data_IF_046893840433
#
_entry.id   IF_046893840433
#
_cell.length_a   1.000
_cell.length_b   1.000
_cell.length_c   1.000
_cell.angle_alpha   90.00
_cell.angle_beta   90.00
_cell.angle_gamma   90.00
#
_symmetry.space_group_name_H-M   'P 1'
#
loop_
_entity.id
_entity.type
_entity.pdbx_description
1 polymer ?
#
# COMPACT_ATOMS: atom_id res chain seq x y z
N UNK A 1 8.77 20.98 5.25
CA UNK A 1 7.25 20.33 5.73
C UNK A 1 7.51 19.52 6.60
N UNK A 2 6.53 19.92 7.81
CA UNK A 2 6.84 19.06 9.11
C UNK A 2 5.49 18.13 9.15
N UNK A 3 5.49 17.40 10.22
CA UNK A 3 4.68 16.26 10.16
C UNK A 3 3.28 16.57 10.05
N UNK A 4 2.81 17.44 10.94
CA UNK A 4 1.80 18.86 10.96
C UNK A 4 0.82 18.72 9.34
N UNK A 5 2.28 19.40 8.69
CA UNK A 5 1.93 19.87 7.24
C UNK A 5 1.56 18.43 6.26
N UNK A 6 2.26 17.32 6.62
CA UNK A 6 2.24 16.31 5.67
C UNK A 6 0.66 15.33 6.36
N UNK A 7 0.12 15.90 7.46
CA UNK A 7 -1.05 14.96 7.79
C UNK A 7 -2.12 15.77 7.44
N UNK A 8 -2.05 17.35 7.42
CA UNK A 8 -3.34 18.07 6.83
C UNK A 8 -3.17 18.10 5.38
N UNK A 9 -2.14 17.80 4.34
CA UNK A 9 -1.78 17.95 3.18
C UNK A 9 -2.12 16.36 1.94
N UNK A 10 -2.35 15.89 3.07
CA UNK A 10 -2.46 14.40 2.73
C UNK A 10 -3.64 14.38 1.95
N UNK A 11 -3.56 13.46 0.31
CA UNK A 11 -4.67 13.19 -0.46
C UNK A 11 -4.73 11.72 -1.20
N UNK A 12 -5.88 10.98 -1.28
CA UNK A 12 -6.01 9.83 -1.74
C UNK A 12 -6.35 10.14 -3.22
N UNK A 13 -5.24 9.43 -4.17
CA UNK A 13 -4.72 9.58 -5.49
C UNK A 13 -5.35 8.13 -6.17
N UNK A 14 -5.90 8.47 -7.41
CA UNK A 14 -6.58 7.67 -7.98
C UNK A 14 -6.16 7.68 -9.72
N UNK A 15 -5.20 8.37 -9.88
CA UNK A 15 -4.83 9.22 -11.24
C UNK A 15 -3.49 9.13 -10.95
N UNK A 16 -2.92 8.70 -12.00
CA UNK A 16 -1.67 8.48 -11.74
C UNK A 16 -0.82 8.84 -13.25
N UNK A 17 0.58 9.45 -13.10
CA UNK A 17 0.94 9.79 -14.34
C UNK A 17 2.07 8.20 -14.98
N UNK A 18 2.67 8.14 -16.09
CA UNK A 18 2.80 6.74 -16.24
C UNK A 18 4.87 7.12 -16.59
N UNK A 19 5.00 6.45 -15.29
CA UNK A 19 6.38 7.30 -14.69
C UNK A 19 6.69 6.14 -13.38
N UNK A 20 8.16 5.81 -13.29
CA UNK A 20 8.33 4.48 -12.23
C UNK A 20 8.81 5.98 -11.07
N UNK A 21 8.66 5.02 -9.91
CA UNK A 21 9.18 5.58 -8.48
C UNK A 21 10.76 5.99 -8.86
N UNK A 22 11.03 6.92 -7.57
CA UNK A 22 12.26 7.26 -7.75
C UNK A 22 13.16 6.13 -7.10
N UNK A 23 14.72 6.13 -6.77
CA UNK A 23 15.20 5.19 -6.69
C UNK A 23 15.15 5.35 -5.04
N UNK A 24 14.93 3.77 -3.90
CA UNK A 24 14.37 4.17 -2.71
C UNK A 24 13.56 4.67 -2.23
N UNK A 25 12.43 5.03 -3.46
CA UNK A 25 11.63 6.08 -2.39
C UNK A 25 10.36 4.63 -2.30
N UNK A 26 10.17 3.64 -2.61
CA UNK A 26 9.37 2.33 -2.59
C UNK A 26 9.74 1.87 -0.92
N UNK A 27 11.25 1.64 -0.72
CA UNK A 27 11.83 0.96 0.12
C UNK A 27 11.52 2.08 1.44
N UNK A 28 11.36 3.74 1.18
CA UNK A 28 10.84 4.67 2.60
C UNK A 28 9.57 4.13 2.92
N UNK A 29 8.85 4.25 1.46
CA UNK A 29 7.60 3.76 2.15
C UNK A 29 6.76 2.59 2.83
N UNK A 30 7.83 1.59 2.49
CA UNK A 30 7.52 0.09 2.95
C UNK A 30 8.11 0.40 4.69
N UNK A 31 9.51 0.82 4.60
CA UNK A 31 9.73 1.41 5.82
C UNK A 31 9.47 2.01 6.73
N UNK A 32 8.51 3.16 6.81
CA UNK A 32 7.50 3.28 7.12
C UNK A 32 6.09 2.85 7.81
N UNK A 33 6.01 1.92 6.96
CA UNK A 33 4.66 0.97 7.04
C UNK A 33 5.52 -0.25 8.56
N UNK A 34 6.71 -0.83 8.08
CA UNK A 34 7.52 -1.41 9.06
C UNK A 34 7.41 -0.88 10.59
N UNK A 35 7.75 0.66 10.34
CA UNK A 35 7.53 1.11 11.82
C UNK A 35 6.36 1.80 12.73
N UNK A 36 5.20 0.81 12.09
CA UNK A 36 4.15 1.51 12.66
C UNK A 36 4.21 0.39 13.68
N UNK A 37 3.13 1.41 15.06
CA UNK A 37 3.44 0.31 15.86
C UNK A 37 2.44 -1.35 16.24
N UNK A 38 2.78 -2.13 16.42
CA UNK A 38 1.97 -3.55 16.23
C UNK A 38 1.84 -4.02 17.73
N UNK A 39 0.60 -4.53 18.27
CA UNK A 39 -0.07 -5.30 19.33
C UNK A 39 1.32 -6.36 19.88
N UNK A 40 1.89 -5.91 20.98
CA UNK A 40 3.44 -6.88 21.51
C UNK A 40 4.06 -7.27 20.33
N UNK A 41 4.55 -5.83 19.61
CA UNK A 41 5.44 -6.25 18.33
C UNK A 41 5.23 -7.50 17.47
N UNK A 42 4.06 -8.14 17.98
CA UNK A 42 4.32 -9.11 16.53
C UNK A 42 3.78 -8.92 14.90
N UNK A 43 3.89 -7.58 14.75
CA UNK A 43 3.82 -7.38 13.47
C UNK A 43 3.15 -8.44 11.99
N UNK A 44 1.49 -8.45 12.78
CA UNK A 44 1.07 -9.33 11.79
C UNK A 44 0.77 -8.83 10.30
N UNK A 45 1.91 -8.41 9.45
CA UNK A 45 1.11 -7.96 8.05
C UNK A 45 2.49 -8.52 7.32
N UNK A 46 2.40 -8.84 6.44
CA UNK A 46 3.30 -8.84 5.19
C UNK A 46 2.74 -8.11 3.95
N UNK A 47 3.87 -7.26 3.34
CA UNK A 47 3.82 -5.77 2.52
C UNK A 47 4.01 -7.03 0.79
N UNK A 48 2.73 -7.06 0.07
CA UNK A 48 3.62 -7.95 -1.36
C UNK A 48 3.28 -6.28 -1.92
N UNK A 49 4.78 -6.52 -2.60
CA UNK A 49 5.12 -5.21 -3.62
C UNK A 49 4.47 -6.08 -4.93
N UNK A 50 3.45 -5.35 -6.10
CA UNK A 50 3.09 -5.53 -7.06
C UNK A 50 3.68 -4.40 -8.00
N UNK A 51 4.76 -4.51 -9.05
CA UNK A 51 4.75 -3.57 -9.69
C UNK A 51 5.04 -3.79 -11.50
N UNK A 52 4.51 -5.27 -11.62
CA UNK A 52 3.70 -5.58 -12.80
C UNK A 52 2.70 -5.15 -13.47
N UNK A 53 2.96 -4.40 -14.83
CA UNK A 53 1.74 -3.70 -15.13
C UNK A 53 0.57 -4.50 -15.38
N UNK A 54 0.91 -6.00 -16.33
CA UNK A 54 0.05 -6.68 -16.19
C UNK A 54 -0.72 -7.23 -15.51
N UNK A 55 -0.16 -7.68 -14.18
CA UNK A 55 -1.03 -7.80 -12.98
C UNK A 55 -1.44 -6.82 -12.27
N UNK A 56 -0.73 -5.28 -12.58
CA UNK A 56 -1.75 -4.23 -11.84
C UNK A 56 -2.83 -4.29 -12.62
N UNK A 57 -3.22 -4.45 -14.31
CA UNK A 57 -4.00 -4.04 -14.38
C UNK A 57 -5.41 -5.41 -14.41
N UNK A 58 -4.61 -6.44 -14.06
CA UNK A 58 -5.46 -7.26 -13.45
C UNK A 58 -6.31 -7.61 -12.13
N UNK A 59 -5.50 -7.17 -10.91
CA UNK A 59 -5.71 -6.33 -9.84
C UNK A 59 -7.03 -5.35 -9.97
N UNK A 60 -6.94 -4.36 -11.22
CA UNK A 60 -7.77 -3.29 -11.06
C UNK A 60 -9.09 -3.93 -11.58
N UNK A 61 -9.09 -5.20 -11.93
CA UNK A 61 -10.55 -5.60 -11.98
C UNK A 61 -11.09 -6.59 -10.91
N UNK A 62 -10.66 -6.67 -9.64
CA UNK A 62 -10.51 -7.46 -8.39
C UNK A 62 -11.84 -6.78 -7.65
N UNK A 63 -12.04 -5.74 -7.57
CA UNK A 63 -13.40 -4.73 -7.37
C UNK A 63 -14.13 -3.64 -7.89
N UNK A 64 -14.99 -3.36 -6.97
CA UNK A 64 -15.67 -2.17 -7.96
C UNK A 64 -14.75 -0.94 -7.68
N UNK A 65 -13.87 -0.68 -6.93
CA UNK A 65 -13.07 0.55 -5.94
C UNK A 65 -11.21 -0.01 -6.66
N UNK A 66 -11.10 -0.77 -7.26
CA UNK A 66 -9.91 -1.15 -7.58
C UNK A 66 -9.17 -0.65 -9.04
N UNK A 67 -9.94 -0.30 -10.07
CA UNK A 67 -9.94 0.45 -11.20
C UNK A 67 -8.71 1.28 -11.29
N UNK A 68 -8.33 2.32 -10.52
CA UNK A 68 -7.09 3.03 -10.41
C UNK A 68 -5.84 2.54 -10.77
N UNK A 69 -5.61 1.09 -10.13
CA UNK A 69 -4.11 0.19 -10.25
C UNK A 69 -3.67 -0.03 -11.21
N UNK A 70 -4.52 -0.02 -12.31
CA UNK A 70 -3.95 0.05 -13.99
C UNK A 70 -3.18 0.90 -14.42
N UNK A 71 -3.49 2.03 -13.67
CA UNK A 71 -2.32 2.90 -14.17
C UNK A 71 -1.39 3.60 -12.95
N UNK A 72 -1.54 2.63 -11.74
CA UNK A 72 -0.16 2.91 -10.68
C UNK A 72 1.13 2.35 -11.09
N UNK A 73 1.98 2.99 -10.50
CA UNK A 73 3.87 2.20 -10.85
C UNK A 73 3.46 1.30 -9.87
N UNK A 74 3.13 1.31 -8.90
CA UNK A 74 3.41 0.03 -7.88
C UNK A 74 2.03 -0.10 -7.03
N UNK A 75 1.84 -1.12 -6.94
CA UNK A 75 0.40 -1.73 -5.64
C UNK A 75 1.74 -1.89 -4.28
N UNK A 76 0.51 -1.85 -3.08
CA UNK A 76 0.72 -2.95 -1.89
C UNK A 76 0.34 -3.41 -1.87
N UNK A 77 -0.28 -4.86 -1.82
CA UNK A 77 -0.95 -5.60 -0.87
C UNK A 77 -0.35 -5.44 0.45
N UNK A 78 -1.39 -5.50 1.66
CA UNK A 78 -1.45 -5.69 2.72
C UNK A 78 -1.97 -6.74 3.13
N UNK A 79 -1.72 -7.68 3.66
CA UNK A 79 -1.89 -9.07 3.85
C UNK A 79 -1.31 -9.22 5.42
N UNK A 80 -2.48 -10.20 6.42
CA UNK A 80 -2.80 -9.63 7.85
C UNK A 80 -3.28 -11.47 7.69
N UNK A 81 -3.23 -12.02 9.03
CA UNK A 81 -4.29 -13.09 9.60
C UNK A 81 -5.51 -12.73 9.19
N UNK A 82 -6.43 -14.33 8.70
CA UNK A 82 -7.67 -13.53 9.05
C UNK A 82 -8.49 -13.51 9.99
N UNK A 83 -9.06 -11.77 9.77
CA UNK A 83 -9.97 -10.80 11.06
C UNK A 83 -11.26 -11.45 11.45
N UNK A 84 -11.65 -12.45 10.69
CA UNK A 84 -13.14 -13.02 11.00
C UNK A 84 -12.31 -14.28 11.55
N UNK A 85 -12.02 -14.64 11.75
CA UNK A 85 -11.72 -15.96 12.87
C UNK A 85 -11.83 -15.80 14.40
N UNK A 86 -13.09 -16.55 15.13
CA UNK A 86 -13.76 -16.50 16.34
C UNK A 86 -12.41 -15.55 17.15
N UNK A 87 -10.89 -16.43 17.11
CA UNK A 87 -10.40 -15.88 17.58
C UNK A 87 -9.10 -15.03 17.28
N UNK A 88 -9.64 -13.82 16.30
CA UNK A 88 -8.97 -13.24 15.59
C UNK A 88 -8.28 -11.93 16.69
N UNK A 89 -7.39 -11.46 17.08
CA UNK A 89 -7.05 -10.43 18.05
C UNK A 89 -7.69 -9.27 17.56
N UNK A 90 -8.29 -8.16 17.82
CA UNK A 90 -9.07 -6.94 17.76
C UNK A 90 -8.16 -6.20 17.00
N UNK A 91 -6.77 -6.06 17.57
CA UNK A 91 -5.62 -5.55 17.23
C UNK A 91 -5.13 -5.76 15.69
N UNK A 92 -5.26 -6.97 15.27
CA UNK A 92 -4.92 -6.74 14.02
C UNK A 92 -5.06 -5.91 12.52
N UNK A 93 -6.40 -5.66 12.69
CA UNK A 93 -6.78 -4.40 11.65
C UNK A 93 -6.56 -3.34 12.36
N UNK A 94 -6.31 -2.89 13.53
CA UNK A 94 -5.54 -1.64 13.75
C UNK A 94 -4.24 -1.40 13.34
N UNK A 95 -3.41 -2.47 13.96
CA UNK A 95 -2.02 -2.31 13.48
C UNK A 95 -1.35 -2.33 11.97
N UNK A 96 -2.67 -3.10 11.18
CA UNK A 96 -2.60 -2.47 9.63
C UNK A 96 -3.04 -1.25 9.41
N UNK A 97 -3.99 -1.03 9.64
CA UNK A 97 -4.67 0.66 9.35
C UNK A 97 -3.18 1.78 9.97
N UNK A 98 -2.47 1.16 10.84
CA UNK A 98 -1.43 2.25 11.55
C UNK A 98 -0.10 2.17 10.17
N UNK A 99 0.26 0.95 9.93
CA UNK A 99 1.16 0.50 8.67
C UNK A 99 0.42 1.10 7.29
N UNK A 100 -0.88 1.10 7.06
CA UNK A 100 -0.78 1.95 5.60
C UNK A 100 -1.37 3.44 5.97
N UNK A 101 -1.71 3.88 7.33
CA UNK A 101 -0.93 5.72 7.63
C UNK A 101 -0.28 5.96 7.14
N UNK A 102 0.86 4.82 7.67
CA UNK A 102 2.34 5.71 7.60
C UNK A 102 3.01 5.40 6.41
N UNK A 103 3.10 4.33 5.68
CA UNK A 103 3.32 4.29 4.15
C UNK A 103 2.96 5.38 3.30
N UNK A 104 1.35 6.08 3.73
CA UNK A 104 0.45 6.94 3.13
C UNK A 104 1.18 8.30 3.08
N UNK A 105 1.78 8.50 4.90
CA UNK A 105 2.17 9.83 4.80
C UNK A 105 4.06 9.74 4.54
N UNK A 106 5.24 8.72 4.61
CA UNK A 106 5.82 8.68 3.96
C UNK A 106 6.22 9.22 2.62
N UNK A 107 5.57 9.49 1.74
CA UNK A 107 5.20 10.17 0.46
C UNK A 107 6.58 11.26 0.67
N UNK A 108 7.06 11.62 -0.28
CA UNK A 108 7.89 12.96 -0.79
C UNK A 108 6.82 13.90 -1.00
N UNK A 109 7.57 15.17 0.14
CA UNK A 109 6.21 16.49 -0.10
C UNK A 109 6.41 17.17 -1.60
N UNK A 110 5.61 17.19 -1.98
CA UNK A 110 4.85 18.03 -3.43
C UNK A 110 5.40 19.69 -3.37
N UNK A 111 6.18 19.77 -3.77
CA UNK A 111 6.70 21.10 -4.75
C UNK A 111 6.07 21.55 -5.60
N UNK A 112 5.79 22.80 -5.52
CA UNK A 112 4.76 23.48 -5.98
C UNK A 112 5.26 23.35 -7.56
N UNK A 113 5.13 23.17 -8.28
CA UNK A 113 4.80 23.06 -10.24
C UNK A 113 4.99 21.95 -10.72
N UNK A 114 5.40 20.53 -9.79
CA UNK A 114 5.69 19.36 -10.55
C UNK A 114 4.21 18.55 -11.65
N UNK A 115 4.25 17.80 -12.46
CA UNK A 115 3.25 16.92 -12.86
C UNK A 115 2.75 15.61 -11.97
N UNK A 116 1.88 14.80 -12.20
CA UNK A 116 1.04 13.91 -11.80
C UNK A 116 1.65 13.28 -10.94
N UNK A 117 1.05 12.93 -9.43
CA UNK A 117 1.22 12.15 -8.44
C UNK A 117 1.99 10.93 -8.49
N UNK A 118 3.01 10.58 -7.75
CA UNK A 118 3.99 9.10 -7.52
C UNK A 118 3.27 8.66 -6.37
N UNK A 119 2.71 7.98 -6.31
CA UNK A 119 2.18 7.03 -4.72
C UNK A 119 1.50 5.71 -5.32
N UNK A 120 2.19 4.43 -4.60
CA UNK A 120 1.88 3.31 -4.48
C UNK A 120 0.16 3.15 -4.34
N UNK A 121 -0.31 2.51 -5.31
CA UNK A 121 -1.65 2.23 -4.58
C UNK A 121 -1.49 1.32 -3.42
N UNK A 122 -2.15 1.31 -2.33
CA UNK A 122 -2.37 0.43 -1.18
C UNK A 122 -4.11 -0.31 -1.31
N UNK A 123 -3.84 -1.49 -1.99
CA UNK A 123 -4.61 -2.88 -1.55
C UNK A 123 -5.21 -3.41 -0.36
N UNK A 124 -6.37 -3.53 -0.35
CA UNK A 124 -6.75 -4.40 0.72
C UNK A 124 -7.44 -5.86 -0.37
N UNK A 125 -7.27 -6.65 -0.13
CA UNK A 125 -7.57 -7.98 -0.99
C UNK A 125 -9.14 -8.72 -0.32
N UNK A 126 -9.95 -8.62 -1.13
CA UNK A 126 -11.41 -8.78 -0.60
C UNK A 126 -11.23 -10.91 -0.89
N UNK A 127 -11.84 -10.98 0.68
CA UNK A 127 -11.86 -12.40 0.96
C UNK A 127 -12.71 -13.15 -0.88
N UNK A 128 -11.92 -14.41 -1.47
CA UNK A 128 -11.97 -15.34 -2.19
C UNK A 128 -10.11 -15.88 -2.04
N UNK A 129 -10.68 -17.37 -3.26
CA UNK A 129 -9.17 -17.59 -3.20
C UNK A 129 -8.30 -17.23 -3.83
N UNK A 130 -7.35 -16.47 -3.74
CA UNK A 130 -6.23 -15.82 -4.31
C UNK A 130 -5.58 -16.96 -5.30
N UNK A 131 -5.97 -17.49 -6.50
CA UNK A 131 -4.90 -17.96 -7.56
C UNK A 131 -3.71 -16.83 -8.03
N UNK A 132 -3.15 -16.53 -6.94
CA UNK A 132 -1.70 -15.88 -6.73
C UNK A 132 -0.54 -16.61 -7.51
N UNK A 133 -0.43 -17.32 -8.79
CA UNK A 133 0.22 -17.97 -9.51
C UNK A 133 1.80 -16.70 -8.63
N UNK A 134 2.28 -16.26 -7.66
CA UNK A 134 3.44 -15.71 -7.78
C UNK A 134 4.39 -16.84 -7.61
N UNK A 135 5.15 -17.12 -8.94
CA UNK A 135 6.05 -18.19 -8.93
C UNK A 135 7.15 -17.85 -7.97
N UNK A 136 8.10 -19.09 -7.59
CA UNK A 136 9.05 -18.72 -6.52
C UNK A 136 9.88 -18.51 -7.15
N UNK A 137 10.90 -16.85 -6.67
CA UNK A 137 12.49 -16.52 -7.69
C UNK A 137 13.14 -17.87 -7.29
N UNK A 138 13.72 -18.58 -7.92
CA UNK A 138 15.37 -19.73 -8.28
C UNK A 138 16.19 -18.48 -7.69
#
# INVERSE_FOLDING_TARGET
MNTWDAIRTKRMIRRFVDQSLAPGELERILDAGRHAGSSKNLQRWDFIVCRDRAHLRELATIGPYAGHLAGAAVAVALVTPDPSVADAPLSVMFDLGQAAGNMMLARPARLPGRSPLRVPAVLRLPRGPLRAQCAPEA
#
